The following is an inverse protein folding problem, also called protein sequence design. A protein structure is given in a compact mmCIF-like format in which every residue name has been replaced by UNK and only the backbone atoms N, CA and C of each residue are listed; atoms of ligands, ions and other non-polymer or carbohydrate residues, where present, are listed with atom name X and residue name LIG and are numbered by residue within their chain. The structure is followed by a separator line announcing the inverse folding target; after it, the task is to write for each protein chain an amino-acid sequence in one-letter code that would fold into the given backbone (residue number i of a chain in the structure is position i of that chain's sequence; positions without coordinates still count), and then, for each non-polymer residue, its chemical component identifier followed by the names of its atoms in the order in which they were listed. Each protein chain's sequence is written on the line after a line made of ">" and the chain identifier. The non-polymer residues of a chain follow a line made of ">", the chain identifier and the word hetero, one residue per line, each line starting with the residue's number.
data_IF_432820527784
#
_entry.id   IF_432820527784
#
_cell.length_a   1.000
_cell.length_b   1.000
_cell.length_c   1.000
_cell.angle_alpha   90.00
_cell.angle_beta   90.00
_cell.angle_gamma   90.00
#
_symmetry.space_group_name_H-M   'P 1'
#
loop_
_entity.id
_entity.type
_entity.pdbx_description
1 polymer ?
#
# COMPACT_ATOMS: atom_id res chain seq x y z
N UNK A 1 25.26 -0.94 -42.95
CA UNK A 1 26.38 -0.55 -41.97
C UNK A 1 25.87 0.77 -41.11
N UNK A 2 25.29 1.95 -41.22
CA UNK A 2 24.80 2.92 -40.41
C UNK A 2 23.92 2.29 -39.42
N UNK A 3 23.07 1.06 -39.45
CA UNK A 3 22.34 0.54 -38.55
C UNK A 3 22.45 -0.22 -37.58
N UNK A 4 23.59 -0.46 -37.53
CA UNK A 4 24.49 -1.97 -36.43
C UNK A 4 25.12 -1.02 -35.48
N UNK A 5 25.51 0.31 -35.83
CA UNK A 5 26.55 1.10 -34.63
C UNK A 5 24.96 1.87 -33.73
N UNK A 6 24.15 2.10 -33.99
CA UNK A 6 22.88 2.70 -33.44
C UNK A 6 22.38 1.58 -32.36
N UNK A 7 22.14 0.73 -33.03
CA UNK A 7 21.83 -0.79 -32.09
C UNK A 7 23.26 -0.86 -31.18
N UNK A 8 23.87 -1.00 -31.54
CA UNK A 8 25.56 -1.31 -30.83
C UNK A 8 25.77 -0.06 -29.43
N UNK A 9 25.46 0.96 -29.89
CA UNK A 9 25.49 1.71 -29.28
C UNK A 9 24.19 1.92 -27.92
N UNK A 10 23.26 1.82 -28.70
CA UNK A 10 21.80 1.44 -27.43
C UNK A 10 22.57 0.49 -26.43
N UNK A 11 22.57 -0.50 -27.03
CA UNK A 11 23.04 -1.87 -26.26
C UNK A 11 23.77 -1.59 -25.09
N UNK A 12 25.05 -1.10 -25.08
CA UNK A 12 26.27 -0.79 -24.41
C UNK A 12 25.70 0.81 -23.89
N UNK A 13 25.01 1.28 -24.00
CA UNK A 13 24.37 2.04 -23.02
C UNK A 13 23.32 1.86 -22.34
N UNK A 14 22.58 0.96 -22.42
CA UNK A 14 21.51 -0.02 -21.46
C UNK A 14 22.13 -0.79 -20.81
N UNK A 15 23.41 -1.34 -21.26
CA UNK A 15 24.52 -2.06 -20.45
C UNK A 15 24.91 -1.67 -18.94
N UNK A 16 26.08 -0.39 -19.44
CA UNK A 16 26.07 0.82 -18.99
C UNK A 16 24.88 1.37 -18.04
N UNK A 17 23.86 2.10 -18.00
CA UNK A 17 22.83 2.33 -17.25
C UNK A 17 22.10 1.34 -16.21
N UNK A 18 21.98 0.23 -17.01
CA UNK A 18 21.68 -1.27 -15.78
C UNK A 18 22.79 -1.67 -14.86
N UNK A 19 24.17 -1.39 -14.74
CA UNK A 19 25.27 -1.49 -14.11
C UNK A 19 25.28 -0.22 -13.11
N UNK A 20 24.92 1.07 -13.84
CA UNK A 20 24.49 2.23 -12.45
C UNK A 20 23.60 2.06 -11.90
N UNK A 21 22.44 1.46 -12.61
CA UNK A 21 21.42 1.01 -11.50
C UNK A 21 21.43 0.36 -10.50
N UNK A 22 22.73 -0.72 -10.30
CA UNK A 22 22.53 -1.97 -9.47
C UNK A 22 23.97 -1.28 -8.37
N UNK A 23 24.77 -0.33 -8.54
CA UNK A 23 25.54 0.61 -7.71
C UNK A 23 24.93 1.59 -6.81
N UNK A 24 23.49 0.98 -6.60
CA UNK A 24 22.71 1.97 -5.88
C UNK A 24 21.78 0.95 -5.21
N UNK A 25 21.92 -0.02 -5.38
CA UNK A 25 20.45 -0.83 -4.37
C UNK A 25 21.21 -0.83 -3.24
N UNK A 26 19.98 -0.81 -2.29
CA UNK A 26 19.54 -1.36 -0.82
C UNK A 26 18.56 -1.37 -0.43
N UNK A 27 18.57 -2.32 0.79
CA UNK A 27 17.56 -3.53 0.94
C UNK A 27 16.36 -2.49 1.61
N UNK A 28 15.12 -3.39 1.10
CA UNK A 28 13.98 -2.80 1.87
C UNK A 28 14.40 -2.41 3.38
N UNK A 29 14.51 -3.27 4.40
CA UNK A 29 15.52 -3.33 5.66
C UNK A 29 15.45 -1.87 6.45
N UNK A 30 16.21 -1.10 5.23
CA UNK A 30 16.09 0.86 5.42
C UNK A 30 14.76 1.23 6.06
N UNK A 31 13.67 0.59 5.22
CA UNK A 31 12.49 1.16 5.79
C UNK A 31 11.35 0.12 6.61
N UNK A 32 11.90 -1.02 6.50
CA UNK A 32 10.90 -2.04 6.96
C UNK A 32 11.00 -2.33 8.56
N UNK A 33 12.10 -1.92 9.17
CA UNK A 33 12.97 -1.89 10.36
C UNK A 33 12.30 -1.05 11.37
N UNK A 34 11.69 0.00 10.86
CA UNK A 34 10.98 0.56 11.77
C UNK A 34 9.52 0.37 11.57
N UNK A 35 8.97 -0.32 11.36
CA UNK A 35 7.79 -0.56 11.13
C UNK A 35 6.88 -1.37 12.35
N UNK A 36 8.21 -1.92 12.67
CA UNK A 36 7.39 -3.19 14.48
C UNK A 36 7.74 -1.58 15.79
N UNK A 37 8.22 -1.06 15.50
CA UNK A 37 8.27 0.29 16.52
C UNK A 37 7.07 0.76 16.48
N UNK A 38 6.67 1.75 15.34
CA UNK A 38 5.57 2.61 14.54
C UNK A 38 4.10 1.71 14.96
N UNK A 39 4.24 0.44 14.85
CA UNK A 39 3.12 -0.75 15.12
C UNK A 39 2.70 -0.62 16.37
N UNK A 40 4.13 -0.47 17.25
CA UNK A 40 3.77 -0.84 18.59
C UNK A 40 3.08 0.87 19.12
N UNK A 41 3.57 1.41 19.25
CA UNK A 41 3.13 2.61 19.31
C UNK A 41 1.92 3.03 19.29
N UNK A 42 1.31 2.72 17.91
CA UNK A 42 0.13 2.84 17.42
C UNK A 42 -1.02 2.16 18.05
N UNK A 43 -0.63 0.78 18.33
CA UNK A 43 -1.46 -0.43 19.12
C UNK A 43 -1.72 0.01 20.44
N UNK A 44 -0.56 1.07 21.50
CA UNK A 44 -1.05 1.44 22.61
C UNK A 44 -1.46 2.39 22.62
N UNK A 45 -1.65 3.44 21.78
CA UNK A 45 -2.41 4.68 21.55
C UNK A 45 -3.59 4.09 20.99
N UNK A 46 -4.20 2.84 20.40
CA UNK A 46 -5.42 3.27 20.35
C UNK A 46 -5.86 1.87 20.59
N UNK A 47 -5.32 1.21 21.61
CA UNK A 47 -5.42 0.48 22.85
C UNK A 47 -6.23 -1.31 21.92
N UNK A 48 -5.58 -1.41 21.00
CA UNK A 48 -5.47 -2.53 20.02
C UNK A 48 -4.01 -3.67 20.57
N UNK A 49 -4.39 -4.48 20.06
CA UNK A 49 -3.19 -5.89 20.53
C UNK A 49 -2.60 -5.58 19.06
N UNK A 50 -1.52 -5.71 18.91
CA UNK A 50 -1.65 -6.26 17.11
C UNK A 50 -0.10 -6.75 17.04
N UNK A 51 0.05 -7.02 16.27
CA UNK A 51 1.25 -7.86 15.39
C UNK A 51 1.61 -7.67 14.72
N UNK A 52 2.94 -7.44 14.11
CA UNK A 52 3.55 -7.32 12.84
C UNK A 52 4.63 -8.29 12.33
N UNK A 53 4.15 -9.01 10.99
CA UNK A 53 5.06 -9.67 10.74
C UNK A 53 5.76 -8.89 9.86
N UNK A 54 7.34 -9.35 9.16
CA UNK A 54 8.09 -8.47 7.77
C UNK A 54 8.89 -10.01 7.51
N UNK A 55 8.40 -9.92 6.21
CA UNK A 55 9.20 -10.92 5.32
C UNK A 55 9.81 -9.97 4.43
N UNK A 56 10.79 -10.56 3.38
CA UNK A 56 11.47 -9.92 2.21
C UNK A 56 12.13 -8.77 2.28
N UNK A 57 12.53 -8.44 3.66
CA UNK A 57 13.63 -6.82 4.03
C UNK A 57 14.75 -6.64 3.33
N UNK A 58 15.05 -8.09 3.36
CA UNK A 58 16.36 -8.43 2.48
C UNK A 58 16.66 -8.02 0.93
N UNK A 59 15.46 -8.00 -0.05
CA UNK A 59 15.60 -7.54 -1.25
C UNK A 59 15.87 -6.32 -1.42
N UNK A 60 16.54 -5.85 -2.33
CA UNK A 60 17.18 -4.90 -3.03
C UNK A 60 16.94 -3.75 -3.82
N UNK A 61 16.62 -2.61 -3.64
CA UNK A 61 15.97 -2.07 -4.69
C UNK A 61 17.00 -0.32 -4.95
N UNK A 62 16.54 0.11 -5.92
CA UNK A 62 17.73 2.01 -6.11
C UNK A 62 17.21 2.11 -4.88
N UNK A 63 17.65 3.47 -4.18
CA UNK A 63 17.61 3.87 -2.98
C UNK A 63 16.76 5.26 -3.28
N UNK A 64 16.60 5.50 -4.68
CA UNK A 64 15.39 6.51 -4.75
C UNK A 64 14.17 6.24 -4.45
N UNK A 65 13.65 4.88 -5.02
CA UNK A 65 12.57 3.90 -4.95
C UNK A 65 12.18 3.50 -2.98
N UNK A 66 13.41 3.11 -2.86
CA UNK A 66 13.44 2.94 -1.50
C UNK A 66 12.86 4.46 -0.30
N UNK A 67 13.39 5.21 -0.80
CA UNK A 67 13.27 6.25 0.16
C UNK A 67 12.02 6.56 -0.44
N UNK A 68 11.41 6.53 -1.20
CA UNK A 68 9.67 7.00 -2.07
C UNK A 68 8.86 6.05 -1.10
N UNK A 69 8.90 5.02 -0.96
CA UNK A 69 8.28 3.80 -0.41
C UNK A 69 7.73 3.64 0.76
N UNK A 70 8.49 4.53 1.57
CA UNK A 70 8.35 5.20 3.04
C UNK A 70 7.22 5.32 3.90
N UNK A 71 6.55 5.97 2.69
CA UNK A 71 5.53 7.19 3.06
C UNK A 71 4.29 6.68 2.89
N UNK A 72 4.46 5.51 1.54
CA UNK A 72 3.30 4.93 1.16
C UNK A 72 3.06 3.87 2.30
N UNK A 73 3.73 3.06 2.67
CA UNK A 73 3.95 1.98 3.51
C UNK A 73 3.22 2.06 4.46
N UNK A 74 4.14 3.20 4.84
CA UNK A 74 3.49 3.53 6.39
C UNK A 74 2.07 4.32 6.39
N UNK A 75 1.48 4.37 5.68
CA UNK A 75 0.20 4.75 5.06
C UNK A 75 -0.61 3.70 5.13
N UNK A 76 -0.11 2.42 4.70
CA UNK A 76 -1.22 1.56 4.02
C UNK A 76 -0.92 0.67 5.56
N UNK A 77 -0.15 0.19 6.06
CA UNK A 77 0.03 0.24 7.76
C UNK A 77 -0.78 0.78 8.84
N UNK A 78 -0.90 2.24 8.95
CA UNK A 78 -1.98 2.92 9.55
C UNK A 78 -3.14 2.68 9.35
N UNK A 79 -3.47 2.65 7.83
CA UNK A 79 -5.02 2.30 7.35
C UNK A 79 -5.66 0.85 7.97
N UNK A 80 -4.62 0.32 7.91
CA UNK A 80 -4.96 -1.32 8.46
C UNK A 80 -5.13 -1.49 10.36
N UNK A 81 -4.48 -0.30 10.95
CA UNK A 81 -4.47 -0.35 12.36
C UNK A 81 -5.60 -0.06 12.62
N UNK A 82 -6.01 1.72 12.25
CA UNK A 82 -7.05 2.62 12.54
C UNK A 82 -8.02 2.22 12.21
N UNK A 83 -8.27 1.55 10.64
CA UNK A 83 -9.76 1.23 9.96
C UNK A 83 -10.04 -0.31 9.74
N UNK A 84 -9.27 -1.15 9.81
CA UNK A 84 -8.86 -2.61 9.29
C UNK A 84 -9.41 -3.58 10.32
N UNK A 85 -8.57 -3.43 11.39
CA UNK A 85 -8.11 -4.32 12.52
C UNK A 85 -9.66 -3.77 13.78
N UNK A 86 -10.11 -4.45 14.01
CA UNK A 86 -11.51 -4.44 15.06
C UNK A 86 -10.44 -4.24 16.65
N UNK A 87 -10.96 -3.91 17.63
CA UNK A 87 -10.95 -4.27 18.79
C UNK A 87 -11.02 -5.54 19.14
N UNK A 88 -10.13 -5.81 20.21
CA UNK A 88 -10.27 -7.21 20.67
C UNK A 88 -11.90 -7.81 20.75
N UNK A 89 -12.11 -7.36 21.63
CA UNK A 89 -13.90 -7.45 21.74
C UNK A 89 -14.88 -7.99 21.01
N UNK A 90 -14.36 -6.98 19.68
CA UNK A 90 -15.39 -7.45 18.05
C UNK A 90 -14.52 -8.36 17.60
N UNK A 91 -13.20 -8.86 18.02
CA UNK A 91 -12.63 -10.06 17.22
C UNK A 91 -13.37 -11.35 17.91
N UNK A 92 -12.93 -11.33 19.12
CA UNK A 92 -13.54 -12.42 19.97
C UNK A 92 -14.89 -12.78 19.38
N UNK A 93 -15.93 -11.71 19.42
CA UNK A 93 -17.46 -11.77 18.88
C UNK A 93 -17.27 -12.53 17.12
N UNK A 94 -16.03 -12.32 16.69
CA UNK A 94 -15.98 -12.39 14.93
C UNK A 94 -15.70 -14.20 15.00
N UNK A 95 -15.00 -14.49 16.33
CA UNK A 95 -13.88 -15.66 16.08
C UNK A 95 -12.85 -15.71 16.22
N UNK A 96 -12.03 -14.43 15.87
CA UNK A 96 -10.65 -14.06 15.31
C UNK A 96 -9.83 -14.11 16.95
N UNK A 97 -8.75 -14.67 16.47
CA UNK A 97 -7.64 -14.27 17.70
C UNK A 97 -7.50 -12.50 17.87
N UNK A 98 -7.62 -12.51 19.42
CA UNK A 98 -7.81 -11.15 19.94
C UNK A 98 -6.47 -10.45 19.33
N UNK A 99 -5.35 -10.77 19.91
CA UNK A 99 -4.49 -10.16 18.60
C UNK A 99 -4.30 -10.13 17.41
N UNK A 100 -4.53 -8.80 17.10
CA UNK A 100 -4.15 -8.62 15.27
C UNK A 100 -3.22 -8.74 14.41
N UNK A 101 -2.83 -9.22 13.35
CA UNK A 101 -1.83 -9.45 12.27
C UNK A 101 -1.93 -8.20 11.35
N UNK A 102 -0.76 -7.64 11.03
CA UNK A 102 -0.49 -7.33 9.94
C UNK A 102 0.79 -7.69 9.05
N UNK A 103 0.91 -8.06 7.78
CA UNK A 103 1.71 -8.93 7.55
C UNK A 103 2.24 -7.89 6.52
N UNK A 104 3.86 -7.92 6.37
CA UNK A 104 4.35 -6.64 5.35
C UNK A 104 5.37 -7.74 4.65
N UNK A 105 5.31 -8.06 3.29
CA UNK A 105 6.23 -8.78 2.72
C UNK A 105 6.45 -8.30 1.35
N UNK A 106 7.52 -8.54 0.94
CA UNK A 106 8.36 -8.50 -0.21
C UNK A 106 8.82 -9.45 -0.94
N UNK A 107 8.27 -9.34 -2.49
CA UNK A 107 9.11 -11.06 -2.80
C UNK A 107 9.60 -9.92 -4.57
N UNK A 108 10.19 -11.01 -5.23
CA UNK A 108 10.34 -10.56 -6.38
C UNK A 108 9.99 -11.73 -7.21
N UNK A 109 8.69 -10.67 -8.49
CA UNK A 109 8.23 -11.49 -9.03
C UNK A 109 8.55 -10.92 -10.65
N UNK A 110 8.95 -11.78 -11.36
CA UNK A 110 9.53 -11.87 -12.30
C UNK A 110 10.87 -10.66 -12.60
N UNK A 111 10.64 -9.45 -12.94
CA UNK A 111 10.92 -8.29 -13.50
C UNK A 111 11.01 -6.96 -12.29
N UNK A 112 10.38 -7.43 -11.61
CA UNK A 112 9.54 -6.41 -10.48
C UNK A 112 9.75 -6.65 -8.87
N UNK A 113 9.72 -6.18 -7.76
CA UNK A 113 9.61 -6.15 -7.25
C UNK A 113 8.08 -5.83 -6.48
N UNK A 114 7.37 -6.70 -5.86
CA UNK A 114 5.56 -7.22 -5.09
C UNK A 114 6.03 -6.62 -4.15
N UNK A 115 5.16 -6.05 -2.99
CA UNK A 115 5.45 -5.47 -1.94
C UNK A 115 3.96 -5.85 -1.47
N UNK A 116 4.03 -5.81 -0.50
CA UNK A 116 2.55 -6.49 0.38
C UNK A 116 2.10 -5.83 2.17
N UNK A 117 1.01 -4.96 1.56
CA UNK A 117 0.49 -4.58 2.91
C UNK A 117 -1.08 -5.63 2.87
N UNK A 118 -0.80 -7.25 4.17
CA UNK A 118 -2.16 -7.26 4.51
C UNK A 118 -2.58 -7.25 6.25
N UNK A 119 -3.53 -7.03 6.61
CA UNK A 119 -4.46 -6.96 7.47
C UNK A 119 -5.33 -8.34 7.49
N UNK A 120 -5.44 -9.05 8.63
CA UNK A 120 -6.75 -9.98 9.54
C UNK A 120 -7.71 -9.15 9.85
N UNK A 121 -8.25 -8.41 9.60
CA UNK A 121 -9.34 -7.41 10.28
C UNK A 121 -10.55 -7.10 9.43
N UNK A 122 -11.60 -6.35 9.50
CA UNK A 122 -12.78 -6.21 9.46
C UNK A 122 -13.01 -6.10 7.74
N UNK A 123 -11.90 -6.45 6.58
CA UNK A 123 -12.22 -5.90 5.45
C UNK A 123 -13.11 -4.88 4.73
N UNK A 124 -12.76 -4.59 4.00
CA UNK A 124 -13.86 -3.40 3.66
C UNK A 124 -15.02 -3.80 2.71
N UNK A 125 -16.09 -2.85 3.49
CA UNK A 125 -17.34 -3.44 3.32
C UNK A 125 -17.72 -2.24 2.03
N UNK A 126 -18.19 -2.91 0.81
CA UNK A 126 -18.39 -2.94 -0.53
C UNK A 126 -19.63 -1.38 -0.37
N UNK A 127 -20.84 -2.44 0.18
CA UNK A 127 -21.57 -1.18 0.58
C UNK A 127 -21.80 -0.08 1.03
N UNK A 128 -20.47 0.41 2.11
CA UNK A 128 -20.13 1.56 2.52
C UNK A 128 -19.29 2.12 1.63
N UNK A 129 -18.63 1.77 0.67
CA UNK A 129 -17.74 2.47 0.13
C UNK A 129 -19.18 3.29 -1.21
N UNK A 130 -19.92 2.20 -1.80
CA UNK A 130 -21.32 2.96 -2.00
C UNK A 130 -21.99 4.23 -1.59
N UNK A 131 -22.50 3.94 -0.74
CA UNK A 131 -23.35 4.77 0.67
C UNK A 131 -22.19 6.13 0.55
N UNK A 132 -20.69 5.93 0.88
CA UNK A 132 -19.85 7.11 0.80
C UNK A 132 -19.32 7.97 0.10
N UNK A 133 -19.72 7.14 -1.46
CA UNK A 133 -19.61 7.73 -2.68
C UNK A 133 -20.71 8.79 -3.11
N UNK A 134 -22.23 8.11 -3.07
CA UNK A 134 -23.38 8.90 -3.00
C UNK A 134 -23.55 10.06 -1.82
N UNK A 135 -23.10 10.03 -0.95
CA UNK A 135 -22.95 10.99 0.44
C UNK A 135 -22.09 12.20 -0.22
N UNK A 136 -21.12 11.57 -0.85
CA UNK A 136 -20.03 13.00 -1.62
C UNK A 136 -20.03 13.59 -2.65
N UNK A 137 -21.38 13.24 -2.93
CA UNK A 137 -21.92 13.62 -4.46
C UNK A 137 -20.72 13.32 -5.75
N UNK A 138 -20.02 12.07 -5.50
CA UNK A 138 -18.82 11.60 -6.43
C UNK A 138 -19.50 11.04 -8.32
N UNK A 139 -20.33 10.66 -7.42
CA UNK A 139 -21.34 9.38 -8.41
C UNK A 139 -22.65 9.47 -7.94
N UNK A 140 -23.14 9.29 -9.59
CA UNK A 140 -24.90 8.84 -9.30
C UNK A 140 -24.98 7.62 -9.05
N UNK A 141 -26.28 7.18 -8.66
CA UNK A 141 -26.62 5.61 -7.74
C UNK A 141 -26.64 4.86 -9.35
N UNK A 142 -26.86 5.00 -9.99
CA UNK A 142 -26.75 4.57 -11.35
C UNK A 142 -25.78 4.29 -11.76
N UNK A 143 -24.79 4.97 -12.12
CA UNK A 143 -23.26 5.04 -12.18
C UNK A 143 -22.54 4.33 -11.39
N UNK A 144 -22.96 3.83 -9.89
CA UNK A 144 -22.20 3.43 -9.38
C UNK A 144 -22.41 1.63 -9.89
N UNK A 145 -24.09 1.54 -9.63
CA UNK A 145 -24.81 -0.12 -9.86
C UNK A 145 -24.18 -0.57 -11.34
N UNK A 146 -23.60 0.24 -12.56
CA UNK A 146 -23.18 0.24 -13.44
C UNK A 146 -21.42 -0.30 -12.91
N UNK A 147 -20.37 -0.18 -12.09
CA UNK A 147 -19.26 -0.54 -11.68
C UNK A 147 -19.29 -1.94 -11.74
N UNK A 148 -18.07 -2.35 -12.13
CA UNK A 148 -17.55 -3.53 -11.85
C UNK A 148 -17.28 -3.66 -10.24
N UNK A 149 -17.31 -4.96 -9.48
CA UNK A 149 -16.54 -4.75 -7.68
C UNK A 149 -15.34 -4.27 -8.38
N UNK A 150 -14.39 -4.46 -9.19
CA UNK A 150 -12.91 -3.81 -9.00
C UNK A 150 -12.68 -2.29 -9.09
N UNK A 151 -13.75 -1.94 -10.04
CA UNK A 151 -13.71 -0.34 -10.51
C UNK A 151 -14.18 0.34 -9.16
N UNK A 152 -15.12 -0.26 -8.74
CA UNK A 152 -15.74 0.16 -7.18
C UNK A 152 -14.88 0.29 -6.12
N UNK A 153 -14.19 -0.96 -6.08
CA UNK A 153 -12.84 -0.75 -4.95
C UNK A 153 -12.12 -0.16 -5.26
N UNK A 154 -11.86 0.50 -6.26
CA UNK A 154 -10.93 1.65 -6.68
C UNK A 154 -11.03 2.87 -6.64
N UNK A 155 -12.23 3.15 -6.13
CA UNK A 155 -12.72 4.92 -5.58
C UNK A 155 -12.16 5.22 -4.18
N UNK A 156 -11.74 4.32 -3.49
CA UNK A 156 -10.94 4.05 -2.61
C UNK A 156 -9.88 5.09 -2.77
N UNK A 157 -9.27 5.16 -4.15
CA UNK A 157 -7.98 5.40 -4.56
C UNK A 157 -7.90 7.05 -4.92
N UNK A 158 -9.36 7.21 -5.32
CA UNK A 158 -9.52 8.67 -5.72
C UNK A 158 -9.74 9.40 -4.67
N UNK A 159 -9.20 10.96 -4.89
CA UNK A 159 -9.07 11.83 -4.43
C UNK A 159 -10.15 12.66 -3.27
N UNK A 160 -10.14 12.71 -2.44
CA UNK A 160 -11.00 13.21 -1.76
C UNK A 160 -12.49 12.12 -1.19
N UNK A 161 -11.76 10.94 -1.36
CA UNK A 161 -12.79 9.59 -0.90
C UNK A 161 -12.31 9.78 0.62
N UNK A 162 -10.72 9.47 0.39
CA UNK A 162 -10.37 9.04 2.17
C UNK A 162 -10.56 10.49 2.89
N UNK A 163 -11.37 11.22 3.39
CA UNK A 163 -11.35 11.99 4.01
C UNK A 163 -11.38 11.92 5.52
N UNK A 164 -10.66 11.11 6.29
CA UNK A 164 -10.07 11.34 7.36
C UNK A 164 -8.56 11.78 7.35
N UNK A 165 -8.84 13.40 7.49
CA UNK A 165 -7.62 14.39 7.84
C UNK A 165 -7.23 14.24 8.77
N UNK A 166 -5.95 12.95 8.70
CA UNK A 166 -4.98 12.89 9.46
C UNK A 166 -4.02 13.98 8.52
N UNK A 167 -3.79 15.06 9.19
CA UNK A 167 -2.33 16.02 9.19
C UNK A 167 -1.45 15.18 10.13
N UNK A 168 -0.48 14.46 9.38
CA UNK A 168 0.88 14.08 9.94
C UNK A 168 1.61 15.59 10.12
N UNK A 169 2.15 15.49 11.16
CA UNK A 169 2.65 16.41 11.76
C UNK A 169 4.19 16.58 10.42
N UNK A 170 4.46 15.93 9.86
CA UNK A 170 5.54 16.06 8.67
C UNK A 170 5.67 16.81 7.72
N UNK A 171 4.21 16.93 7.02
CA UNK A 171 3.78 17.26 5.50
C UNK A 171 2.87 17.69 5.39
N UNK A 172 2.04 18.39 6.48
CA UNK A 172 0.45 19.43 5.90
C UNK A 172 -0.57 19.07 5.12
N UNK A 173 -0.56 17.75 4.35
CA UNK A 173 -1.51 17.72 4.03
C UNK A 173 -1.90 16.43 4.21
N UNK A 174 -3.41 16.28 4.42
CA UNK A 174 -4.10 15.28 4.50
C UNK A 174 -3.32 14.07 3.77
N UNK A 175 -3.08 12.93 3.95
CA UNK A 175 -3.12 11.38 3.38
C UNK A 175 -4.22 11.03 3.26
N UNK A 176 -4.53 10.37 1.85
CA UNK A 176 -5.51 9.43 1.77
C UNK A 176 -4.64 8.52 0.80
N UNK A 177 -5.30 7.06 0.51
CA UNK A 177 -4.93 6.29 -0.65
C UNK A 177 -4.75 7.27 -1.66
N UNK A 178 -5.26 7.89 -2.33
CA UNK A 178 -5.21 8.79 -3.06
C UNK A 178 -3.33 9.43 -3.74
N UNK A 179 -2.48 9.75 -2.36
CA UNK A 179 -1.12 9.91 -2.41
C UNK A 179 -0.56 8.84 -2.29
N UNK A 180 -0.88 7.66 -1.80
CA UNK A 180 -0.55 6.08 -2.07
C UNK A 180 -0.61 5.46 -3.79
N UNK A 181 -1.35 5.84 -4.11
CA UNK A 181 -1.42 5.12 -5.66
C UNK A 181 -0.90 6.39 -6.22
N UNK A 182 -1.02 7.52 -6.29
CA UNK A 182 -0.28 8.67 -6.89
C UNK A 182 1.45 8.72 -6.64
N UNK A 183 2.09 8.20 -5.60
CA UNK A 183 3.54 7.84 -5.46
C UNK A 183 3.90 6.36 -6.14
N UNK A 184 3.28 5.56 -5.83
CA UNK A 184 3.48 4.26 -6.61
C UNK A 184 3.34 4.36 -7.82
N UNK A 185 2.15 4.25 -8.59
CA UNK A 185 1.46 4.62 -10.41
C UNK A 185 2.30 5.94 -10.87
N UNK A 186 1.88 7.23 -10.40
CA UNK A 186 2.90 8.14 -10.95
C UNK A 186 4.57 8.43 -10.97
N UNK A 187 5.01 8.17 -9.55
CA UNK A 187 6.10 8.54 -9.38
C UNK A 187 7.25 7.40 -9.72
N UNK A 188 6.68 6.06 -9.37
CA UNK A 188 7.31 5.36 -9.32
C UNK A 188 7.20 3.70 -9.99
N UNK A 189 6.07 4.34 -11.19
CA UNK A 189 6.03 3.74 -12.67
C UNK A 189 5.59 1.97 -11.98
N UNK A 190 5.10 1.70 -11.15
CA UNK A 190 4.61 0.73 -10.52
C UNK A 190 2.66 0.68 -10.45
N UNK A 191 2.29 0.03 -9.76
CA UNK A 191 0.86 -0.89 -10.00
C UNK A 191 0.49 -0.63 -8.37
N UNK A 192 -0.74 -0.58 -7.97
CA UNK A 192 -1.40 -0.87 -6.94
C UNK A 192 -2.40 -1.48 -7.16
N UNK A 193 -2.94 -2.54 -6.40
CA UNK A 193 -4.07 -3.49 -6.63
C UNK A 193 -4.66 -3.82 -5.30
N UNK A 194 -6.07 -3.78 -4.26
CA UNK A 194 -6.82 -4.34 -3.28
C UNK A 194 -7.44 -5.90 -3.23
N UNK A 195 -7.19 -6.77 -2.70
CA UNK A 195 -7.60 -7.83 -2.20
C UNK A 195 -8.68 -7.10 -0.95
N UNK A 196 -9.55 -7.45 -1.02
CA UNK A 196 -10.39 -7.73 0.62
C UNK A 196 -11.64 -8.67 0.62
N UNK A 197 -11.96 -9.25 1.78
CA UNK A 197 -13.09 -9.91 2.17
C UNK A 197 -13.74 -9.40 3.42
N UNK A 198 -14.48 -9.29 3.60
CA UNK A 198 -15.70 -8.76 5.10
C UNK A 198 -15.25 -9.83 5.84
N UNK A 199 -15.02 -9.67 7.11
CA UNK A 199 -14.38 -10.25 8.07
C UNK A 199 -13.29 -10.88 7.92
N UNK A 200 -12.60 -11.08 6.74
CA UNK A 200 -10.80 -11.63 6.29
C UNK A 200 -10.08 -11.31 6.37
N UNK A 201 -10.03 -9.23 6.21
CA UNK A 201 -9.20 -8.57 6.01
C UNK A 201 -8.68 -8.29 4.91
N UNK A 202 -7.72 -7.21 4.87
CA UNK A 202 -7.66 -6.63 3.33
C UNK A 202 -5.86 -6.87 3.47
N UNK A 203 -5.74 -6.74 1.56
CA UNK A 203 -4.44 -6.64 1.29
C UNK A 203 -4.31 -5.90 -0.06
N UNK A 204 -3.13 -4.96 0.58
CA UNK A 204 -2.49 -4.12 -0.98
C UNK A 204 -1.38 -4.75 -1.52
N UNK A 205 -1.63 -4.85 -2.99
CA UNK A 205 -0.35 -5.49 -4.12
C UNK A 205 -0.37 -4.07 -4.52
N UNK A 206 1.74 -4.33 -4.49
CA UNK A 206 2.15 -2.66 -4.97
C UNK A 206 3.23 -3.19 -5.59
#
# INVERSE_FOLDING_TARGET
>A
MINDYSTISSLLSDELRSTALTLRMVPLSMVFDSMPRMVRDLSRTLGKDIDIIIEGSEIELDKQIVDRLAEPILHLIRNAIDHGLEPADERKNANKPAKGTIRLSASYDAASVLIDVRDDGRGIDKEKIKEKALRKKMFTAEEIEAMSDIALMDLIFQPGFSTSAIVTDVSGRGVGLDVVKKTIVEDLKGSISIETALGSGTAFHS
#
